data_IF_011571325691
#
_entry.id   IF_011571325691
#
_cell.length_a   1.000
_cell.length_b   1.000
_cell.length_c   1.000
_cell.angle_alpha   90.00
_cell.angle_beta   90.00
_cell.angle_gamma   90.00
#
_symmetry.space_group_name_H-M   'P 1'
#
loop_
_entity.id
_entity.type
_entity.pdbx_description
1 polymer ?
#
# COMPACT_ATOMS: atom_id res chain seq x y z
N UNK A 1 11.10 21.77 4.90
CA UNK A 1 11.57 21.18 3.81
C UNK A 1 11.40 22.58 2.12
N UNK A 2 12.16 22.13 1.74
CA UNK A 2 11.91 23.15 0.31
C UNK A 2 11.09 22.43 -0.59
N UNK A 3 9.86 23.87 -1.42
CA UNK A 3 9.10 22.99 -2.41
C UNK A 3 9.09 22.05 -3.49
N UNK A 4 10.66 22.16 -3.99
CA UNK A 4 11.09 21.48 -4.75
C UNK A 4 11.63 20.21 -4.85
N UNK A 5 11.75 20.25 -3.34
CA UNK A 5 12.51 18.52 -2.95
C UNK A 5 11.02 17.99 -2.54
N UNK A 6 10.25 18.51 -2.16
CA UNK A 6 8.76 17.49 -2.01
C UNK A 6 8.26 17.03 -3.48
N UNK A 7 8.45 18.45 -4.28
CA UNK A 7 7.58 17.88 -5.69
C UNK A 7 8.92 16.77 -6.50
N UNK A 8 10.05 16.75 -6.02
CA UNK A 8 11.00 15.97 -6.38
C UNK A 8 10.79 14.79 -5.78
N UNK A 9 10.42 14.52 -4.83
CA UNK A 9 10.23 13.29 -3.83
C UNK A 9 8.92 12.45 -4.20
N UNK A 10 7.81 13.40 -4.73
CA UNK A 10 6.69 12.97 -4.78
C UNK A 10 6.81 12.33 -6.60
N UNK A 11 7.49 12.51 -7.48
CA UNK A 11 7.85 12.29 -8.55
C UNK A 11 8.16 11.50 -8.55
N UNK A 12 9.44 11.21 -7.48
CA UNK A 12 10.15 9.69 -7.61
C UNK A 12 9.17 8.74 -6.88
N UNK A 13 7.90 8.84 -5.89
CA UNK A 13 7.34 8.39 -5.27
C UNK A 13 6.34 7.56 -6.73
N UNK A 14 5.72 8.70 -7.89
CA UNK A 14 4.81 8.01 -8.72
C UNK A 14 5.94 7.04 -9.59
N UNK A 15 7.12 7.52 -9.93
CA UNK A 15 7.89 6.91 -10.85
C UNK A 15 8.37 5.07 -10.67
N UNK A 16 8.59 5.54 -9.08
CA UNK A 16 8.21 4.03 -7.99
C UNK A 16 7.40 3.29 -8.45
N UNK A 17 6.10 3.55 -8.05
CA UNK A 17 4.26 2.96 -8.18
C UNK A 17 4.37 2.97 -10.20
N UNK A 18 4.68 3.59 -11.23
CA UNK A 18 4.69 3.32 -12.75
C UNK A 18 5.56 2.41 -12.79
N UNK A 19 6.64 2.04 -12.04
CA UNK A 19 7.29 0.91 -12.21
C UNK A 19 7.40 -0.51 -11.74
N UNK A 20 6.52 -0.61 -10.40
CA UNK A 20 5.90 -1.88 -10.11
C UNK A 20 4.55 -1.88 -11.08
N UNK A 21 4.07 -1.42 -11.79
CA UNK A 21 2.64 -1.70 -12.41
C UNK A 21 3.26 -2.52 -13.71
N UNK A 22 4.72 -1.60 -14.57
CA UNK A 22 4.91 -2.04 -15.82
C UNK A 22 5.72 -3.79 -15.38
N UNK A 23 6.08 -3.79 -14.04
CA UNK A 23 6.83 -5.20 -13.91
C UNK A 23 6.15 -5.97 -13.40
N UNK A 24 4.93 -5.54 -12.78
CA UNK A 24 3.60 -6.62 -12.91
C UNK A 24 2.95 -7.13 -14.01
N UNK A 25 2.98 -6.11 -14.93
CA UNK A 25 2.27 -6.14 -16.40
C UNK A 25 3.22 -7.28 -17.18
N UNK A 26 4.79 -7.55 -16.49
CA UNK A 26 5.50 -8.34 -17.75
C UNK A 26 5.25 -9.37 -17.03
N UNK A 27 5.10 -9.52 -15.94
CA UNK A 27 5.50 -10.69 -14.81
C UNK A 27 4.27 -11.26 -15.23
N UNK A 28 3.00 -10.68 -15.77
CA UNK A 28 1.72 -12.11 -15.84
C UNK A 28 2.04 -12.91 -16.58
N UNK A 29 2.28 -12.60 -18.11
CA UNK A 29 2.07 -13.89 -18.87
C UNK A 29 3.84 -14.64 -18.66
N UNK A 30 4.31 -14.28 -18.24
CA UNK A 30 5.71 -15.51 -17.70
C UNK A 30 5.08 -16.27 -16.71
N UNK A 31 4.36 -16.16 -15.31
CA UNK A 31 3.96 -16.82 -14.68
C UNK A 31 3.01 -17.49 -15.27
N UNK A 32 2.00 -17.02 -16.07
CA UNK A 32 0.90 -17.94 -16.57
C UNK A 32 1.59 -19.07 -17.33
N UNK A 33 3.07 -19.26 -17.96
CA UNK A 33 3.42 -20.14 -18.59
C UNK A 33 4.10 -21.26 -17.54
N UNK A 34 5.04 -20.39 -16.36
CA UNK A 34 5.33 -21.05 -15.84
C UNK A 34 4.49 -22.26 -14.75
N UNK A 35 3.04 -21.40 -14.54
CA UNK A 35 2.15 -22.42 -13.57
C UNK A 35 0.75 -22.60 -14.47
N UNK A 36 0.50 -23.42 -15.16
CA UNK A 36 -0.62 -24.08 -15.90
C UNK A 36 -1.59 -24.26 -15.16
N UNK A 37 -1.12 -24.57 -13.74
CA UNK A 37 -3.01 -24.83 -12.31
C UNK A 37 -2.81 -23.47 -11.81
N UNK A 38 -2.53 -22.19 -12.35
CA UNK A 38 -3.15 -20.85 -11.68
C UNK A 38 -2.59 -20.69 -10.11
N UNK A 39 -2.11 -21.57 -9.81
CA UNK A 39 -1.56 -21.55 -8.24
C UNK A 39 -0.70 -20.43 -7.89
N UNK A 40 -0.04 -19.90 -9.10
CA UNK A 40 0.90 -18.62 -9.19
C UNK A 40 0.67 -17.41 -9.46
N UNK A 41 -0.48 -16.90 -10.02
CA UNK A 41 -0.46 -15.61 -9.84
C UNK A 41 -0.55 -14.76 -8.76
N UNK A 42 0.30 -13.78 -9.15
CA UNK A 42 1.29 -13.44 -7.87
C UNK A 42 0.40 -12.48 -6.52
N UNK A 43 -0.93 -12.69 -6.52
CA UNK A 43 -1.25 -12.04 -5.39
C UNK A 43 -0.82 -11.14 -4.26
N UNK A 44 0.52 -12.36 -3.37
CA UNK A 44 0.97 -11.83 -2.73
C UNK A 44 2.21 -10.71 -3.46
N UNK A 45 2.67 -10.64 -4.67
CA UNK A 45 3.57 -8.79 -5.53
C UNK A 45 2.80 -8.31 -5.02
N UNK A 46 1.17 -7.54 -5.38
CA UNK A 46 0.19 -7.27 -5.32
C UNK A 46 0.63 -6.51 -3.62
N UNK A 47 0.82 -7.22 -2.59
CA UNK A 47 0.48 -6.81 -1.33
C UNK A 47 2.03 -6.36 -1.24
N UNK A 48 3.29 -7.03 -1.61
CA UNK A 48 4.67 -6.28 -1.30
C UNK A 48 4.60 -4.88 -2.18
N UNK A 49 4.18 -4.60 -3.02
CA UNK A 49 4.12 -3.85 -4.03
C UNK A 49 3.29 -2.29 -3.11
N UNK A 50 2.03 -3.03 -2.59
CA UNK A 50 1.41 -1.68 -1.88
C UNK A 50 2.15 -1.82 -0.71
N UNK A 51 2.89 -2.33 -0.02
CA UNK A 51 3.74 -2.42 1.57
C UNK A 51 4.87 -0.78 1.67
N UNK A 52 5.34 -1.04 0.14
CA UNK A 52 5.84 0.23 0.01
C UNK A 52 5.32 1.96 -0.49
N UNK A 53 4.73 1.28 -1.36
CA UNK A 53 4.05 2.20 -1.94
C UNK A 53 2.95 3.42 -1.67
N UNK A 54 2.22 2.10 -0.94
CA UNK A 54 1.17 3.10 0.07
C UNK A 54 1.27 3.96 1.05
N UNK A 55 2.50 3.29 1.96
CA UNK A 55 2.91 4.46 2.97
C UNK A 55 3.27 5.48 2.30
N UNK A 56 4.43 5.43 1.00
CA UNK A 56 5.14 6.51 0.30
C UNK A 56 3.96 7.36 -0.33
N UNK A 57 3.08 7.27 -0.91
CA UNK A 57 2.01 8.09 -1.08
C UNK A 57 1.47 8.52 -0.10
N UNK A 58 1.03 8.06 1.13
CA UNK A 58 0.22 8.67 2.25
C UNK A 58 1.42 9.70 3.02
N UNK A 59 2.80 9.48 2.70
CA UNK A 59 3.95 10.18 3.22
C UNK A 59 3.47 11.75 2.32
N UNK A 60 3.53 11.34 1.29
CA UNK A 60 3.30 12.28 0.18
C UNK A 60 2.05 13.69 0.46
N UNK A 61 0.84 12.73 0.83
CA UNK A 61 -0.05 13.46 1.19
C UNK A 61 0.16 13.92 2.63
N UNK A 62 0.62 13.29 3.69
CA UNK A 62 0.70 13.80 5.10
C UNK A 62 1.45 15.33 4.79
N UNK A 63 3.00 15.50 4.23
CA UNK A 63 3.74 16.28 3.56
C UNK A 63 2.67 17.72 3.44
N UNK A 64 2.07 17.25 2.57
CA UNK A 64 1.52 18.18 1.57
C UNK A 64 0.01 19.06 2.06
N UNK A 65 -0.08 18.29 3.40
CA UNK A 65 -1.73 18.77 4.22
C UNK A 65 -0.52 19.38 5.18
N UNK A 66 0.71 19.15 5.85
CA UNK A 66 1.41 19.96 6.80
C UNK A 66 0.70 18.81 8.24
N UNK A 67 0.62 17.43 8.28
CA UNK A 67 -0.06 17.26 9.03
C UNK A 67 1.41 16.69 9.76
N UNK A 68 1.21 16.41 11.54
CA UNK A 68 2.64 16.46 12.33
C UNK A 68 2.75 15.29 12.29
N UNK A 69 3.95 15.50 12.65
CA UNK A 69 5.28 13.75 12.78
C UNK A 69 4.34 13.14 13.72
N UNK A 70 4.02 12.78 14.44
CA UNK A 70 3.48 11.93 15.50
C UNK A 70 1.87 11.31 14.72
N UNK A 71 1.25 12.09 14.03
CA UNK A 71 0.00 11.80 13.46
C UNK A 71 0.71 11.08 12.26
N UNK A 72 1.83 11.25 11.28
CA UNK A 72 2.16 10.84 10.03
C UNK A 72 2.39 9.64 10.44
N UNK A 73 3.57 9.75 11.37
CA UNK A 73 3.80 7.48 11.91
C UNK A 73 2.56 7.02 12.53
N UNK A 74 1.84 7.37 13.02
CA UNK A 74 0.79 6.52 13.05
C UNK A 74 -0.50 6.14 12.00
N UNK A 75 -0.32 6.68 10.91
CA UNK A 75 -0.95 7.09 9.40
C UNK A 75 0.01 6.07 8.85
N UNK A 76 1.25 6.10 8.76
CA UNK A 76 2.11 4.89 8.09
C UNK A 76 1.94 3.41 8.69
N UNK A 77 2.22 3.50 10.23
CA UNK A 77 1.50 2.17 10.59
C UNK A 77 0.38 1.57 10.42
N UNK A 78 -0.72 2.43 10.85
CA UNK A 78 -1.94 2.06 10.03
C UNK A 78 -1.80 1.29 8.65
N UNK A 79 -1.66 1.86 7.95
CA UNK A 79 -1.11 1.53 6.62
C UNK A 79 0.04 0.15 6.16
N UNK A 80 0.26 -0.13 6.66
CA UNK A 80 0.94 -1.22 7.12
C UNK A 80 0.55 -2.08 7.70
N UNK A 81 -0.39 -2.22 8.49
CA UNK A 81 -0.88 -3.15 9.09
C UNK A 81 -2.28 -3.29 8.48
N UNK A 82 -2.83 -2.44 7.44
CA UNK A 82 -3.72 -2.47 6.93
C UNK A 82 -3.62 -3.55 5.75
N UNK A 83 -2.74 -3.57 5.23
CA UNK A 83 -1.95 -4.47 3.83
C UNK A 83 -1.57 -5.27 4.50
N UNK A 84 -0.47 -5.52 5.45
CA UNK A 84 -0.04 -6.85 5.94
C UNK A 84 -1.67 -7.86 6.25
N UNK A 85 -2.47 -7.49 7.52
CA UNK A 85 -3.67 -7.63 7.47
C UNK A 85 -4.53 -8.58 6.21
N UNK A 86 -4.69 -7.46 5.16
CA UNK A 86 -4.89 -7.82 3.60
C UNK A 86 -4.49 -8.83 3.03
N UNK A 87 -3.52 -9.06 3.10
CA UNK A 87 -2.92 -10.04 2.71
C UNK A 87 -2.97 -11.42 3.00
N UNK A 88 -3.03 -11.04 4.82
CA UNK A 88 -3.76 -12.71 5.28
C UNK A 88 -5.08 -13.17 5.12
N UNK A 89 -5.90 -11.72 4.72
CA UNK A 89 -6.96 -12.08 3.75
C UNK A 89 -7.41 -12.48 2.49
N UNK A 90 -6.65 -12.24 2.09
CA UNK A 90 -6.88 -12.40 0.15
C UNK A 90 -6.00 -13.60 0.01
N UNK A 91 -5.49 -14.38 0.76
CA UNK A 91 -4.74 -15.68 0.97
C UNK A 91 -5.41 -16.73 1.08
N UNK A 92 -6.33 -17.43 0.28
CA UNK A 92 -6.85 -18.64 1.16
C UNK A 92 -6.40 -19.76 2.11
N UNK A 93 -4.98 -19.72 1.84
CA UNK A 93 -4.64 -20.44 2.25
C UNK A 93 -4.38 -20.29 3.92
N UNK A 94 -4.66 -19.48 4.41
CA UNK A 94 -4.86 -18.83 5.84
C UNK A 94 -6.09 -19.32 6.57
N UNK A 95 -7.17 -19.44 5.72
CA UNK A 95 -8.46 -19.77 6.27
C UNK A 95 -9.18 -18.48 7.41
N UNK A 96 -8.48 -17.25 7.04
CA UNK A 96 -8.78 -16.45 7.54
C UNK A 96 -9.45 -14.87 7.06
N UNK A 97 -10.17 -15.50 5.98
CA UNK A 97 -10.54 -14.25 5.45
C UNK A 97 -11.38 -13.41 6.03
N UNK A 98 -12.58 -13.60 6.42
CA UNK A 98 -13.51 -12.75 6.98
C UNK A 98 -12.75 -11.77 8.20
N UNK A 99 -12.52 -12.47 8.93
CA UNK A 99 -12.17 -12.10 9.97
C UNK A 99 -10.74 -10.76 10.04
N UNK A 100 -9.93 -11.50 9.42
CA UNK A 100 -8.79 -10.48 8.69
C UNK A 100 -8.85 -9.28 7.54
N UNK A 101 -10.33 -9.34 6.99
CA UNK A 101 -11.01 -8.09 6.04
C UNK A 101 -11.50 -7.58 6.97
N UNK A 102 -12.19 -7.60 8.14
CA UNK A 102 -12.64 -7.37 9.14
C UNK A 102 -11.74 -6.32 9.72
N UNK A 103 -10.55 -6.65 10.11
CA UNK A 103 -9.54 -6.08 11.16
C UNK A 103 -8.73 -4.99 9.80
N UNK A 104 -8.04 -5.44 8.61
CA UNK A 104 -7.94 -4.88 7.71
C UNK A 104 -8.75 -3.22 7.31
N UNK A 105 -10.25 -3.49 7.46
CA UNK A 105 -11.20 -2.18 7.48
C UNK A 105 -11.12 -1.78 8.92
N UNK A 106 -11.06 -1.93 9.57
CA UNK A 106 -10.45 -1.17 10.83
C UNK A 106 -9.51 -0.22 10.73
N UNK A 107 -7.98 -0.66 10.11
CA UNK A 107 -6.83 0.31 9.80
C UNK A 107 -7.51 0.89 8.83
N UNK A 108 -7.98 0.61 8.24
CA UNK A 108 -8.39 1.52 6.32
C UNK A 108 -9.49 2.81 7.04
N UNK A 109 -10.28 2.44 8.00
CA UNK A 109 -10.65 3.21 8.25
C UNK A 109 -10.24 4.67 9.42
N UNK A 110 -9.28 3.78 10.23
CA UNK A 110 -7.91 4.82 10.78
C UNK A 110 -7.43 5.26 10.01
N UNK A 111 -6.89 5.03 9.00
CA UNK A 111 -6.02 6.01 7.60
C UNK A 111 -6.89 6.89 7.30
N UNK A 112 -7.87 6.72 6.82
CA UNK A 112 -8.68 7.68 6.29
C UNK A 112 -9.47 8.47 7.86
N UNK A 113 -9.43 8.07 8.56
CA UNK A 113 -9.67 9.00 9.97
C UNK A 113 -8.66 9.77 9.94
N UNK A 114 -7.19 9.60 10.33
CA UNK A 114 -6.43 10.69 10.49
C UNK A 114 -5.92 11.30 9.61
N UNK A 115 -6.13 11.10 8.05
CA UNK A 115 -5.82 11.98 7.14
C UNK A 115 -7.01 12.81 7.48
N UNK A 116 -8.23 12.52 7.35
CA UNK A 116 -9.34 13.59 7.40
C UNK A 116 -9.32 14.91 8.31
N UNK A 117 -8.97 13.98 9.91
CA UNK A 117 -8.40 15.16 10.83
C UNK A 117 -7.43 16.27 10.42
N UNK A 118 -6.58 15.48 10.02
CA UNK A 118 -5.18 16.36 9.77
C UNK A 118 -5.31 17.41 8.41
N UNK A 119 -6.62 17.61 7.99
CA UNK A 119 -6.72 18.37 6.93
C UNK A 119 -8.20 19.47 6.47
N UNK A 120 -8.17 19.34 8.27
CA UNK A 120 -9.08 19.77 8.71
C UNK A 120 -8.89 21.68 9.63
#
# INVERSE_FOLDING_TARGET
MKINELITNMAKTTQLVAFSHVVNANMAPAVSIASPDKRLEPKWLRYLDWLITTPLLLLDLALIAGIDVWDTFALLVADVLMITVGFVAGNPDYGHTWECFAVSMAFFLLTLYIIGEGML
#
